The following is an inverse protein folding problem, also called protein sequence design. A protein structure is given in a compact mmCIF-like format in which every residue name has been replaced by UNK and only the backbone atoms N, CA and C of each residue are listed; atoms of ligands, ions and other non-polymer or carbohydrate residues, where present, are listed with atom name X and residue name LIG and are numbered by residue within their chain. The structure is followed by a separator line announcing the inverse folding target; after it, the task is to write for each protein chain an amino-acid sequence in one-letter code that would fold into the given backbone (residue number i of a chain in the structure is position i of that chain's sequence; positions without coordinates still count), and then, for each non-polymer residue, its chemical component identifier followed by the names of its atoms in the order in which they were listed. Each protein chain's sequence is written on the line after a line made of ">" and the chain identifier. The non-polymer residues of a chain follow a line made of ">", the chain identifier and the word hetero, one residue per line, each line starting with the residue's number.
data_IF_817767827810
#
_entry.id   IF_817767827810
#
_cell.length_a   1.000
_cell.length_b   1.000
_cell.length_c   1.000
_cell.angle_alpha   90.00
_cell.angle_beta   90.00
_cell.angle_gamma   90.00
#
_symmetry.space_group_name_H-M   'P 1'
#
loop_
_entity.id
_entity.type
_entity.pdbx_description
1 polymer ?
#
# COMPACT_ATOMS: atom_id res chain seq x y z
N UNK A 1 20.84 10.61 7.34
CA UNK A 1 19.20 10.77 6.89
C UNK A 1 18.67 10.41 5.66
N UNK A 2 17.90 9.77 6.15
CA UNK A 2 17.14 9.62 4.41
C UNK A 2 16.72 10.26 3.28
N UNK A 3 17.54 10.97 2.37
CA UNK A 3 16.81 12.22 1.97
C UNK A 3 15.64 12.04 1.60
N UNK A 4 14.86 13.02 1.28
CA UNK A 4 13.27 13.13 0.98
C UNK A 4 13.40 13.51 -0.35
N UNK A 5 12.70 12.57 -0.88
CA UNK A 5 12.99 12.82 -2.71
C UNK A 5 12.32 13.55 -3.21
N UNK A 6 13.01 14.44 -4.16
CA UNK A 6 12.32 15.52 -5.12
C UNK A 6 10.95 15.51 -5.60
N UNK A 7 10.30 16.31 -5.85
CA UNK A 7 8.66 16.38 -6.29
C UNK A 7 8.49 15.46 -6.90
N UNK A 8 9.51 15.57 -8.19
CA UNK A 8 9.35 14.68 -9.74
C UNK A 8 9.28 13.72 -8.92
N UNK A 9 9.75 12.72 -8.13
CA UNK A 9 10.76 11.01 -8.17
C UNK A 9 9.07 10.89 -7.42
N UNK A 10 9.21 11.78 -6.52
CA UNK A 10 7.33 11.73 -5.67
C UNK A 10 6.05 11.34 -6.44
N UNK A 11 6.27 12.08 -7.32
CA UNK A 11 5.01 12.56 -8.47
C UNK A 11 4.81 11.04 -9.40
N UNK A 12 6.27 10.56 -9.81
CA UNK A 12 6.57 9.28 -10.81
C UNK A 12 6.07 8.18 -10.20
N UNK A 13 6.67 8.08 -8.72
CA UNK A 13 5.87 6.89 -8.03
C UNK A 13 4.83 6.49 -7.73
N UNK A 14 4.20 7.74 -7.19
CA UNK A 14 2.02 8.00 -7.16
C UNK A 14 1.71 7.40 -8.16
N UNK A 15 2.26 8.41 -9.52
CA UNK A 15 1.90 8.12 -11.02
C UNK A 15 1.68 6.66 -11.07
N UNK A 16 2.95 5.76 -10.66
CA UNK A 16 2.87 4.52 -10.93
C UNK A 16 2.27 3.54 -10.07
N UNK A 17 1.81 3.98 -8.92
CA UNK A 17 1.07 3.06 -8.30
C UNK A 17 -0.58 3.33 -8.72
N UNK A 18 -0.70 4.40 -9.33
CA UNK A 18 -1.73 4.87 -9.06
C UNK A 18 -2.49 4.11 -10.80
N UNK A 19 -1.68 3.88 -11.52
CA UNK A 19 -1.40 3.53 -12.91
C UNK A 19 -1.85 1.66 -12.59
N UNK A 20 -0.99 0.96 -11.22
CA UNK A 20 -0.98 -0.09 -10.94
C UNK A 20 -2.59 -0.28 -10.37
N UNK A 21 -2.92 0.31 -9.72
CA UNK A 21 -4.13 0.29 -8.81
C UNK A 21 -5.29 0.25 -9.81
N UNK A 22 -5.61 0.94 -10.98
CA UNK A 22 -6.10 0.67 -11.75
C UNK A 22 -5.95 -0.28 -12.66
N UNK A 23 -5.14 -1.23 -13.11
CA UNK A 23 -5.25 -2.41 -13.50
C UNK A 23 -5.77 -3.78 -12.29
N UNK A 24 -5.19 -3.20 -11.48
CA UNK A 24 -5.88 -4.11 -9.53
C UNK A 24 -7.73 -3.82 -9.85
N UNK A 25 -7.92 -2.59 -9.83
CA UNK A 25 -9.48 -2.29 -10.07
C UNK A 25 -10.14 -2.70 -11.04
N UNK A 26 -9.26 -3.32 -11.89
CA UNK A 26 -9.98 -3.64 -13.19
C UNK A 26 -10.33 -5.50 -13.26
N UNK A 27 -8.88 -5.50 -12.88
CA UNK A 27 -9.34 -7.11 -12.76
C UNK A 27 -10.34 -7.57 -11.79
N UNK A 28 -10.27 -6.73 -10.27
CA UNK A 28 -11.00 -7.27 -9.29
C UNK A 28 -12.95 -6.31 -9.88
N UNK A 29 -13.03 -5.91 -10.48
CA UNK A 29 -14.41 -6.09 -11.47
C UNK A 29 -15.07 -7.05 -11.84
N UNK A 30 -13.73 -7.50 -12.38
CA UNK A 30 -14.02 -8.68 -13.27
C UNK A 30 -13.82 -9.68 -12.89
N UNK A 31 -13.26 -9.97 -11.69
CA UNK A 31 -13.65 -11.35 -10.43
C UNK A 31 -14.83 -10.78 -9.83
N UNK A 32 -15.55 -9.29 -9.80
CA UNK A 32 -16.28 -9.79 -9.08
C UNK A 32 -17.44 -8.36 -9.26
N UNK A 33 -18.63 -9.27 -9.80
CA UNK A 33 -19.09 -8.19 -10.74
C UNK A 33 -20.06 -7.37 -10.27
N UNK A 34 -20.49 -7.45 -8.31
CA UNK A 34 -20.76 -6.56 -7.17
C UNK A 34 -20.30 -5.40 -7.47
N UNK A 35 -18.89 -5.32 -8.07
CA UNK A 35 -18.38 -3.94 -7.68
C UNK A 35 -18.91 -3.08 -9.12
N UNK A 36 -19.64 -2.49 -9.05
CA UNK A 36 -20.24 -1.02 -9.51
C UNK A 36 -19.11 -0.06 -10.04
N UNK A 37 -18.43 0.28 -9.28
CA UNK A 37 -17.65 1.62 -8.84
C UNK A 37 -16.45 1.29 -10.26
N UNK A 38 -16.45 2.39 -11.03
CA UNK A 38 -14.86 2.61 -11.84
C UNK A 38 -13.65 2.21 -11.35
N UNK A 39 -12.47 1.60 -12.14
CA UNK A 39 -11.18 1.53 -11.80
C UNK A 39 -10.84 2.25 -11.58
N UNK A 40 -10.83 3.62 -12.13
CA UNK A 40 -10.52 4.82 -11.35
C UNK A 40 -10.53 5.36 -9.92
N UNK A 41 -12.28 4.99 -9.97
CA UNK A 41 -12.45 5.34 -8.03
C UNK A 41 -12.06 4.46 -7.39
N UNK A 42 -11.96 3.09 -7.47
CA UNK A 42 -10.88 1.98 -6.88
C UNK A 42 -9.52 2.64 -6.76
N UNK A 43 -8.68 3.25 -7.66
CA UNK A 43 -7.41 3.29 -7.84
C UNK A 43 -7.04 4.86 -6.89
N UNK A 44 -8.10 5.53 -7.02
CA UNK A 44 -8.22 6.94 -6.49
C UNK A 44 -8.20 6.58 -4.87
N UNK A 45 -8.70 6.12 -4.50
CA UNK A 45 -9.48 5.91 -2.85
C UNK A 45 -8.25 4.89 -2.68
N UNK A 46 -8.10 4.34 -3.12
CA UNK A 46 -6.43 3.20 -2.72
C UNK A 46 -5.52 4.31 -2.11
N UNK A 47 -4.60 5.04 -3.86
CA UNK A 47 -3.79 5.72 -3.54
C UNK A 47 -3.87 6.97 -2.43
N UNK A 48 -5.19 7.23 -2.53
CA UNK A 48 -5.72 9.02 -1.12
C UNK A 48 -5.48 7.79 0.20
N UNK A 49 -6.19 6.58 0.33
CA UNK A 49 -5.73 5.76 1.84
C UNK A 49 -4.69 5.97 2.35
N UNK A 50 -3.35 5.66 1.41
CA UNK A 50 -2.01 5.16 0.81
C UNK A 50 -0.99 5.89 1.52
N UNK A 51 -1.52 7.42 0.50
CA UNK A 51 -0.94 8.45 1.07
C UNK A 51 -1.35 9.43 2.60
N UNK A 52 -2.71 8.98 3.14
CA UNK A 52 -3.24 9.70 4.04
C UNK A 52 -2.44 9.00 5.23
N UNK A 53 -2.82 7.31 5.18
CA UNK A 53 -2.91 6.47 6.39
C UNK A 53 -1.34 6.38 6.77
N UNK A 54 -0.39 5.89 5.51
CA UNK A 54 0.31 5.14 5.40
C UNK A 54 1.44 5.54 6.57
N UNK A 55 2.16 7.25 6.06
CA UNK A 55 2.93 7.81 6.95
C UNK A 55 2.38 7.98 8.27
N UNK A 56 1.47 8.63 8.77
CA UNK A 56 1.34 8.45 9.69
C UNK A 56 1.29 7.32 10.62
N UNK A 57 0.43 6.13 10.21
CA UNK A 57 0.86 4.64 10.74
C UNK A 57 2.37 4.33 10.72
N UNK A 58 2.79 4.51 9.85
CA UNK A 58 4.93 3.78 9.87
C UNK A 58 5.04 4.54 10.74
N UNK A 59 4.58 5.99 10.82
CA UNK A 59 5.68 6.61 12.08
C UNK A 59 4.97 6.30 13.42
N UNK A 60 4.30 6.53 13.64
CA UNK A 60 3.43 5.62 14.88
C UNK A 60 4.29 4.27 15.24
N UNK A 61 4.21 3.37 14.03
CA UNK A 61 4.85 2.10 14.36
C UNK A 61 6.22 1.60 14.68
N UNK A 62 7.15 3.04 13.65
CA UNK A 62 8.19 3.25 14.41
C UNK A 62 8.62 3.75 16.03
N UNK A 63 8.00 4.62 15.90
CA UNK A 63 7.77 5.09 17.26
C UNK A 63 7.67 3.94 18.59
N UNK A 64 6.69 3.19 18.29
CA UNK A 64 6.31 2.47 19.18
C UNK A 64 7.52 1.49 19.47
N UNK A 65 7.66 0.77 18.37
CA UNK A 65 9.29 -0.43 18.48
C UNK A 65 10.16 0.71 19.13
N UNK A 66 10.36 1.09 18.70
CA UNK A 66 11.74 1.99 19.58
C UNK A 66 11.79 1.76 20.82
N UNK A 67 10.20 2.31 21.50
CA UNK A 67 10.10 2.68 22.85
C UNK A 67 9.87 1.40 23.55
N UNK A 68 9.39 0.36 22.87
CA UNK A 68 8.76 -1.00 23.61
C UNK A 68 9.89 -1.88 23.63
N UNK A 69 11.04 -2.41 22.29
CA UNK A 69 12.09 -3.23 22.10
C UNK A 69 13.26 -2.87 22.15
N UNK A 70 13.77 -1.92 22.33
CA UNK A 70 14.88 -1.17 22.00
C UNK A 70 16.00 -1.82 20.93
N UNK A 71 14.90 -2.05 19.82
CA UNK A 71 15.86 -3.37 18.90
C UNK A 71 17.23 -2.29 18.38
N UNK A 72 17.79 -3.71 17.83
CA UNK A 72 19.02 -3.19 16.96
C UNK A 72 18.64 -2.64 15.44
N UNK A 73 19.30 -1.60 15.27
CA UNK A 73 18.72 -0.83 13.71
C UNK A 73 18.43 -2.29 12.60
N UNK A 74 18.93 -2.98 12.48
CA UNK A 74 18.45 -4.10 11.65
C UNK A 74 17.30 -4.84 12.15
N UNK A 75 17.39 -5.31 13.10
CA UNK A 75 15.91 -5.81 13.91
C UNK A 75 14.69 -5.22 13.50
N UNK A 76 14.80 -3.59 14.01
CA UNK A 76 13.48 -3.04 13.82
C UNK A 76 12.98 -3.07 12.21
N UNK A 77 13.97 -2.76 11.39
CA UNK A 77 13.49 -2.85 9.87
C UNK A 77 12.78 -3.88 9.44
N UNK A 78 13.43 -5.10 10.31
CA UNK A 78 12.91 -6.58 9.58
C UNK A 78 11.51 -6.91 10.19
N UNK A 79 11.16 -6.16 11.22
CA UNK A 79 10.19 -6.54 12.48
C UNK A 79 9.00 -5.27 11.72
N UNK A 80 9.21 -4.25 10.94
CA UNK A 80 8.41 -3.25 10.15
C UNK A 80 7.75 -3.99 9.06
N UNK A 81 8.10 -4.68 8.45
CA UNK A 81 7.76 -5.45 6.94
C UNK A 81 6.77 -6.41 7.09
N UNK A 82 6.46 -7.27 8.16
CA UNK A 82 5.45 -7.63 8.63
C UNK A 82 3.75 -6.64 8.80
N UNK A 83 4.40 -5.53 9.54
CA UNK A 83 3.11 -5.15 10.14
C UNK A 83 2.94 -4.01 9.19
N UNK A 84 3.63 -3.38 7.93
CA UNK A 84 3.42 -2.76 6.88
C UNK A 84 2.45 -3.57 6.30
N UNK A 85 2.65 -5.04 5.34
CA UNK A 85 2.24 -5.81 4.71
C UNK A 85 0.54 -5.95 5.39
N UNK A 86 0.74 -6.28 6.80
CA UNK A 86 -0.70 -6.64 7.10
C UNK A 86 -1.61 -5.61 7.24
N UNK A 87 -0.88 -3.94 7.94
CA UNK A 87 -1.66 -2.85 7.26
C UNK A 87 -1.87 -2.90 5.87
N UNK A 88 -1.25 -2.79 4.79
CA UNK A 88 -1.64 -3.25 3.23
C UNK A 88 -3.15 -3.89 2.78
N UNK A 89 -2.91 -4.96 3.64
CA UNK A 89 -4.05 -6.45 3.75
C UNK A 89 -5.37 -5.85 3.87
N UNK A 90 -5.42 -4.56 4.95
CA UNK A 90 -6.62 -4.16 6.07
C UNK A 90 -7.15 -2.97 4.87
N UNK A 91 -5.92 -2.34 4.85
CA UNK A 91 -6.26 -1.46 3.61
C UNK A 91 -7.05 -1.70 2.42
N UNK A 92 -6.79 -2.62 1.61
CA UNK A 92 -7.50 -3.58 0.58
C UNK A 92 -8.63 -4.45 0.76
N UNK A 93 -8.70 -4.71 2.03
CA UNK A 93 -9.93 -5.10 2.73
C UNK A 93 -11.26 -4.03 2.95
N UNK A 94 -10.26 -2.72 3.39
CA UNK A 94 -11.89 -1.84 3.31
C UNK A 94 -11.70 -1.07 2.40
N UNK A 95 -11.01 -0.82 0.96
CA UNK A 95 -11.36 -0.60 -0.09
C UNK A 95 -12.56 -1.52 -0.66
N UNK A 96 -12.08 -2.80 -0.85
CA UNK A 96 -13.36 -3.68 -1.16
C UNK A 96 -14.38 -3.70 -0.45
N UNK A 97 -14.63 -3.52 0.40
CA UNK A 97 -15.74 -3.52 1.43
C UNK A 97 -16.55 -2.23 1.46
N UNK A 98 -15.53 -0.76 1.22
CA UNK A 98 -16.42 0.49 0.29
C UNK A 98 -17.27 -0.04 -0.44
N UNK A 99 -16.67 -0.69 -1.67
CA UNK A 99 -17.35 -0.49 -2.87
C UNK A 99 -17.97 -1.69 -3.30
N UNK A 100 -17.69 -3.17 -1.94
CA UNK A 100 -18.70 -4.06 -2.38
C UNK A 100 -20.41 -3.72 -1.59
N UNK A 101 -20.65 -2.87 -1.29
CA UNK A 101 -21.53 -2.07 -0.29
C UNK A 101 -21.86 -3.21 0.99
N UNK A 102 -20.54 -3.41 1.40
CA UNK A 102 -20.86 -4.11 2.91
C UNK A 102 -20.70 -5.58 3.27
N UNK A 103 -21.48 -5.89 1.99
CA UNK A 103 -21.74 -7.29 2.82
C UNK A 103 -22.21 -8.36 2.35
N UNK A 104 -22.27 -8.28 0.88
CA UNK A 104 -21.88 -9.38 -0.11
C UNK A 104 -20.79 -10.50 -0.97
N UNK A 105 -19.85 -10.11 0.03
CA UNK A 105 -18.90 -11.37 -0.55
C UNK A 105 -18.57 -12.38 1.11
N UNK A 106 -18.53 -13.36 0.81
CA UNK A 106 -18.01 -14.18 1.82
C UNK A 106 -17.41 -14.07 2.57
N UNK A 107 -16.54 -13.85 4.14
CA UNK A 107 -15.30 -13.34 4.37
C UNK A 107 -14.10 -13.97 3.77
N UNK A 108 -14.13 -14.97 3.33
CA UNK A 108 -13.12 -15.90 3.16
C UNK A 108 -12.20 -14.96 1.53
N UNK A 109 -13.63 -14.88 0.65
CA UNK A 109 -13.27 -14.13 -0.25
C UNK A 109 -12.72 -13.12 -0.34
N UNK A 110 -13.35 -12.06 0.89
CA UNK A 110 -12.81 -10.68 1.03
C UNK A 110 -11.15 -10.73 1.40
N UNK A 111 -10.76 -11.59 2.07
CA UNK A 111 -9.56 -11.91 2.29
C UNK A 111 -8.59 -12.17 1.70
N UNK A 112 -9.12 -12.79 0.91
CA UNK A 112 -8.39 -13.32 -0.63
C UNK A 112 -8.06 -12.22 -1.18
N UNK A 113 -9.00 -11.68 -1.85
CA UNK A 113 -8.37 -10.28 -2.62
C UNK A 113 -7.83 -8.99 -2.02
N UNK A 114 -8.13 -8.92 -0.83
CA UNK A 114 -7.45 -8.37 -0.12
C UNK A 114 -5.75 -8.70 0.39
N UNK A 115 -5.36 -9.94 0.09
CA UNK A 115 -3.78 -10.26 0.01
C UNK A 115 -3.76 -10.21 -0.91
N UNK A 116 -4.28 -10.60 -2.52
CA UNK A 116 -3.93 -10.45 -3.92
C UNK A 116 -3.57 -9.08 -3.78
N UNK A 117 -4.56 -8.16 -3.55
CA UNK A 117 -4.02 -6.84 -3.10
C UNK A 117 -2.73 -6.05 -2.42
N UNK A 118 -2.41 -6.63 -1.69
CA UNK A 118 -1.33 -6.37 -0.93
C UNK A 118 -0.24 -6.83 -1.31
N UNK A 119 0.05 -7.92 -1.82
CA UNK A 119 0.50 -8.66 -2.50
C UNK A 119 1.08 -8.02 -3.97
N UNK A 120 -0.01 -7.56 -4.49
CA UNK A 120 -0.16 -6.26 -6.38
C UNK A 120 0.47 -5.18 -5.33
N UNK A 121 0.28 -4.84 -4.54
CA UNK A 121 0.69 -3.08 -3.92
C UNK A 121 2.30 -3.53 -3.66
N UNK A 122 3.26 -4.42 -3.25
CA UNK A 122 4.46 -4.71 -2.80
C UNK A 122 5.03 -5.18 -4.15
N UNK A 123 4.19 -5.33 -5.22
CA UNK A 123 5.15 -5.52 -6.89
C UNK A 123 5.10 -4.16 -7.16
N UNK A 124 4.03 -3.11 -7.08
CA UNK A 124 4.48 -2.03 -7.16
C UNK A 124 5.38 -1.09 -6.47
N UNK A 125 5.80 -1.54 -5.87
CA UNK A 125 7.17 -0.73 -4.59
C UNK A 125 8.51 -1.08 -5.76
N UNK A 126 8.83 -2.30 -6.62
CA UNK A 126 9.82 -2.47 -6.66
C UNK A 126 10.18 -1.43 -7.89
N UNK A 127 9.57 -0.75 -8.92
CA UNK A 127 10.45 0.67 -9.08
C UNK A 127 10.53 1.43 -8.57
N UNK A 128 10.22 1.54 -7.34
CA UNK A 128 10.32 2.55 -6.06
C UNK A 128 12.01 2.36 -5.78
N UNK A 129 12.33 0.86 -5.52
CA UNK A 129 13.45 0.20 -5.10
C UNK A 129 14.34 0.62 -6.05
N UNK A 130 14.09 0.40 -7.46
CA UNK A 130 14.73 0.45 -8.64
C UNK A 130 15.49 1.45 -8.79
N UNK A 131 14.47 2.19 -8.85
CA UNK A 131 15.13 4.24 -8.52
C UNK A 131 15.61 4.18 -7.20
N UNK A 132 15.67 3.48 -5.87
CA UNK A 132 16.33 3.72 -5.14
C UNK A 132 18.07 3.89 -5.28
N UNK A 133 18.15 2.36 -6.07
CA UNK A 133 19.59 1.63 -6.56
C UNK A 133 20.25 3.22 -7.89
N UNK A 134 19.27 3.47 -8.41
CA UNK A 134 19.69 4.44 -9.50
C UNK A 134 20.06 5.69 -8.62
N UNK A 135 19.47 6.67 -7.78
CA UNK A 135 19.43 7.75 -7.49
C UNK A 135 19.69 7.63 -5.90
N UNK A 136 20.79 6.97 -5.48
CA UNK A 136 20.72 6.70 -3.53
C UNK A 136 20.81 8.33 -3.48
N UNK A 137 19.58 8.19 -2.09
CA UNK A 137 19.63 9.40 -1.51
C UNK A 137 18.32 10.25 -1.75
N UNK A 138 17.43 9.87 -2.90
CA UNK A 138 16.05 10.19 -3.02
C UNK A 138 14.84 9.61 -3.47
N UNK A 139 14.65 8.47 -2.44
CA UNK A 139 13.22 7.66 -2.18
C UNK A 139 12.46 8.09 -1.06
N UNK A 140 11.45 8.05 -0.95
CA UNK A 140 10.86 7.49 0.06
C UNK A 140 10.13 6.33 0.03
N UNK A 141 10.53 5.56 1.17
CA UNK A 141 9.72 4.30 1.79
C UNK A 141 8.92 4.51 2.27
N UNK A 142 7.46 4.22 1.27
CA UNK A 142 6.17 4.58 1.68
C UNK A 142 5.41 3.19 1.70
#
# INVERSE_FOLDING_TARGET
>A
MPAIPGPAAFAAFVGVKFGGYILAGTALRKLQPAITASSIKIAAVRTGLGVLLGPPITLAAIIALEHFTHPSPDSSTLALYPFLFSLRILIWALVIFIFTKGFSLAGSKLWTYACAGALWSCLLDLPGFGLAIISPGQIPIC
#
